data_IF_565891525659
#
_entry.id   IF_565891525659
#
_cell.length_a   1.000
_cell.length_b   1.000
_cell.length_c   1.000
_cell.angle_alpha   90.00
_cell.angle_beta   90.00
_cell.angle_gamma   90.00
#
_symmetry.space_group_name_H-M   'P 1'
#
loop_
_entity.id
_entity.type
_entity.pdbx_description
1 polymer ?
#
# COMPACT_ATOMS: atom_id res chain seq x y z
N UNK A 1 49.18 -0.28 2.16
CA UNK A 1 47.82 -0.38 2.45
C UNK A 1 46.04 -0.89 1.74
N UNK A 2 46.25 -2.11 0.95
CA UNK A 2 45.40 -2.02 -0.15
C UNK A 2 44.25 -1.91 0.75
N UNK A 3 42.73 -1.20 0.39
CA UNK A 3 41.78 -0.80 0.46
C UNK A 3 41.11 -2.15 0.63
N UNK A 4 40.46 -2.58 1.89
CA UNK A 4 39.51 -3.72 1.35
C UNK A 4 38.09 -3.06 0.74
N UNK A 5 37.85 -3.80 -0.26
CA UNK A 5 36.79 -3.49 -1.05
C UNK A 5 35.19 -4.04 -0.26
N UNK A 6 34.51 -3.18 0.71
CA UNK A 6 33.38 -3.41 1.16
C UNK A 6 32.84 -4.82 0.60
N UNK A 7 32.53 -6.08 0.92
CA UNK A 7 31.59 -7.06 0.81
C UNK A 7 30.56 -6.99 -0.25
N UNK A 8 30.13 -7.22 -1.27
CA UNK A 8 28.68 -6.59 -1.83
C UNK A 8 27.60 -7.78 -0.75
N UNK A 9 26.56 -7.01 -0.10
CA UNK A 9 25.83 -7.34 1.03
C UNK A 9 24.45 -8.54 -0.17
N UNK A 10 24.87 -9.61 -0.08
CA UNK A 10 24.21 -10.85 -0.71
C UNK A 10 22.17 -10.57 -0.48
N UNK A 11 21.76 -9.80 -0.96
CA UNK A 11 20.11 -10.00 -1.40
C UNK A 11 19.74 -11.12 -0.14
N UNK A 12 18.79 -10.45 0.71
CA UNK A 12 18.22 -11.56 1.41
C UNK A 12 16.96 -10.98 1.55
N UNK A 13 15.78 -11.84 1.23
CA UNK A 13 14.34 -11.21 1.64
C UNK A 13 13.83 -11.96 2.94
N UNK A 14 14.42 -11.51 4.52
CA UNK A 14 14.50 -12.29 5.44
C UNK A 14 12.93 -12.97 6.20
N UNK A 15 12.08 -12.22 5.42
CA UNK A 15 10.47 -11.93 5.97
C UNK A 15 10.11 -13.27 5.12
N UNK A 16 10.58 -13.19 3.57
CA UNK A 16 10.31 -14.72 2.96
C UNK A 16 10.81 -15.48 3.64
N UNK A 17 11.87 -15.40 3.63
CA UNK A 17 12.66 -16.87 4.55
C UNK A 17 12.58 -17.11 5.48
N UNK A 18 11.60 -16.41 6.74
CA UNK A 18 11.03 -16.22 7.86
C UNK A 18 9.66 -17.45 7.41
N UNK A 19 9.18 -16.85 6.71
CA UNK A 19 7.57 -17.41 6.10
C UNK A 19 7.83 -19.02 5.51
N UNK A 20 8.90 -19.34 4.78
CA UNK A 20 9.05 -20.05 4.21
C UNK A 20 9.16 -21.12 5.31
N UNK A 21 10.64 -20.75 6.34
CA UNK A 21 10.89 -21.67 7.29
C UNK A 21 9.57 -22.23 8.49
N UNK A 22 8.89 -21.14 9.19
CA UNK A 22 7.82 -21.48 10.09
C UNK A 22 6.85 -22.59 9.01
N UNK A 23 6.58 -22.11 7.68
CA UNK A 23 6.02 -23.05 7.05
C UNK A 23 6.25 -24.43 7.08
N UNK A 24 7.57 -24.62 6.40
CA UNK A 24 8.23 -26.26 6.61
C UNK A 24 8.31 -27.07 7.67
N UNK A 25 8.47 -25.83 8.99
CA UNK A 25 8.47 -26.74 10.35
C UNK A 25 7.07 -27.21 10.51
N UNK A 26 5.69 -26.42 10.12
CA UNK A 26 4.64 -26.85 10.05
C UNK A 26 4.31 -28.67 9.64
N UNK A 27 4.69 -28.27 8.00
CA UNK A 27 4.84 -29.47 7.46
C UNK A 27 5.48 -30.93 7.89
N UNK A 28 6.68 -30.78 8.87
CA UNK A 28 7.51 -31.82 9.07
C UNK A 28 6.49 -31.65 10.17
N UNK A 29 6.31 -31.51 11.46
CA UNK A 29 5.50 -31.54 12.50
C UNK A 29 4.34 -32.25 11.91
N UNK A 30 3.17 -32.27 11.38
CA UNK A 30 2.31 -32.13 10.35
C UNK A 30 2.40 -33.75 10.22
N UNK A 31 3.49 -33.99 9.56
CA UNK A 31 4.05 -35.45 9.03
C UNK A 31 4.94 -36.61 10.22
N UNK A 32 4.95 -35.93 11.32
CA UNK A 32 5.30 -36.49 12.14
C UNK A 32 6.96 -36.43 12.56
N UNK A 33 7.55 -35.58 11.86
CA UNK A 33 8.75 -35.61 11.72
C UNK A 33 9.30 -34.98 12.65
N UNK A 34 10.55 -35.68 13.62
CA UNK A 34 11.48 -34.53 14.55
C UNK A 34 12.27 -34.15 13.75
N UNK A 35 13.33 -33.30 13.73
CA UNK A 35 14.79 -32.72 13.18
C UNK A 35 15.58 -33.77 12.72
N UNK A 36 15.65 -34.33 14.29
CA UNK A 36 16.81 -35.33 14.41
C UNK A 36 16.52 -36.30 13.47
N UNK A 37 15.12 -36.94 12.86
CA UNK A 37 14.58 -38.31 12.38
C UNK A 37 14.71 -37.66 10.81
N UNK A 38 14.63 -36.19 10.72
CA UNK A 38 14.45 -35.65 9.25
C UNK A 38 15.84 -35.45 8.85
N UNK A 39 16.72 -35.55 9.65
CA UNK A 39 18.03 -35.08 8.86
C UNK A 39 18.59 -36.79 9.02
N UNK A 40 18.21 -37.66 10.17
CA UNK A 40 18.82 -39.31 9.53
C UNK A 40 18.68 -39.86 8.18
N UNK A 41 16.98 -39.72 7.96
CA UNK A 41 16.69 -40.48 6.93
C UNK A 41 16.63 -38.92 5.41
N UNK A 42 17.60 -38.21 5.32
CA UNK A 42 18.24 -37.37 4.42
C UNK A 42 19.40 -37.96 4.09
N UNK A 43 19.34 -38.04 2.85
CA UNK A 43 21.14 -38.39 2.75
C UNK A 43 21.95 -36.77 2.58
N UNK A 44 21.37 -35.70 2.96
CA UNK A 44 22.29 -34.48 2.86
C UNK A 44 21.83 -33.40 3.40
N UNK A 45 20.75 -33.32 4.47
CA UNK A 45 20.31 -32.35 5.29
C UNK A 45 20.68 -32.47 7.13
N UNK A 46 21.72 -32.01 7.41
CA UNK A 46 22.08 -32.16 8.73
C UNK A 46 20.70 -31.18 9.27
N UNK A 47 20.96 -31.54 11.27
CA UNK A 47 20.06 -30.41 11.67
C UNK A 47 20.86 -29.43 12.10
N UNK A 48 21.65 -28.80 11.53
CA UNK A 48 22.12 -27.41 11.42
C UNK A 48 21.43 -26.59 10.04
N UNK A 49 21.25 -27.38 9.38
CA UNK A 49 20.27 -26.85 7.86
C UNK A 49 19.17 -26.35 8.01
N UNK A 50 18.52 -27.74 8.82
CA UNK A 50 16.79 -27.87 8.57
C UNK A 50 16.57 -26.47 10.13
N UNK A 51 17.43 -26.96 10.93
CA UNK A 51 17.12 -25.28 11.85
C UNK A 51 17.39 -24.27 11.39
N UNK A 52 18.25 -23.79 10.17
CA UNK A 52 18.58 -22.67 9.67
C UNK A 52 17.37 -22.45 8.69
N UNK A 53 17.09 -23.75 7.96
CA UNK A 53 16.21 -23.19 7.21
C UNK A 53 14.48 -22.95 7.93
N UNK A 54 14.39 -23.64 9.02
CA UNK A 54 13.08 -23.58 9.95
C UNK A 54 12.91 -22.27 10.44
N UNK A 55 14.26 -21.90 10.45
CA UNK A 55 14.19 -20.61 11.51
C UNK A 55 14.30 -18.96 10.12
N UNK A 56 14.51 -19.34 9.06
CA UNK A 56 14.91 -18.54 8.08
C UNK A 56 15.78 -17.65 8.59
N UNK A 57 16.85 -18.26 9.52
CA UNK A 57 18.52 -17.11 9.59
C UNK A 57 19.05 -17.22 8.95
N UNK A 58 19.02 -17.37 7.82
CA UNK A 58 20.18 -17.30 6.30
C UNK A 58 19.96 -18.10 5.38
N UNK A 59 20.61 -17.95 4.01
CA UNK A 59 20.48 -18.47 2.78
C UNK A 59 20.41 -20.30 3.14
N UNK A 60 19.21 -20.99 2.02
CA UNK A 60 18.31 -21.73 1.91
C UNK A 60 19.06 -22.64 0.16
N UNK A 61 19.62 -23.48 0.45
CA UNK A 61 19.70 -24.03 -0.97
C UNK A 61 18.40 -24.61 -1.82
N UNK A 62 18.71 -24.63 -2.91
CA UNK A 62 17.56 -25.41 -3.89
C UNK A 62 17.51 -26.81 -3.21
N UNK A 63 17.97 -27.24 -3.15
CA UNK A 63 19.14 -28.85 -3.08
C UNK A 63 18.03 -28.99 -1.60
N UNK A 64 18.62 -28.44 -0.61
CA UNK A 64 18.45 -28.73 1.08
C UNK A 64 16.75 -28.88 0.47
N UNK A 65 15.74 -27.52 0.03
CA UNK A 65 14.36 -27.67 0.15
C UNK A 65 14.16 -29.23 -0.82
N UNK A 66 14.45 -29.43 -1.66
CA UNK A 66 14.20 -30.76 -2.51
C UNK A 66 14.73 -31.74 -1.25
N UNK A 67 15.55 -31.95 -0.57
CA UNK A 67 16.14 -33.40 -0.05
C UNK A 67 14.76 -33.10 1.60
N UNK A 68 14.12 -31.64 1.33
CA UNK A 68 13.55 -31.42 2.90
C UNK A 68 11.92 -32.41 1.78
N UNK A 69 11.38 -32.00 1.15
CA UNK A 69 10.12 -32.12 0.59
C UNK A 69 10.67 -33.75 0.54
N UNK A 70 11.40 -33.90 -0.53
CA UNK A 70 11.87 -36.09 -0.92
C UNK A 70 11.08 -36.85 0.59
N UNK A 71 12.15 -36.39 1.64
CA UNK A 71 12.17 -37.21 3.16
C UNK A 71 10.47 -36.80 3.52
N UNK A 72 10.14 -35.67 3.21
CA UNK A 72 8.08 -35.65 3.70
C UNK A 72 7.52 -36.05 2.88
N UNK A 73 7.56 -36.48 1.73
CA UNK A 73 6.59 -36.99 0.74
C UNK A 73 5.75 -35.55 0.09
N UNK A 74 6.86 -34.70 -0.08
CA UNK A 74 6.15 -33.62 -0.30
C UNK A 74 5.76 -33.19 -2.03
N UNK A 75 5.30 -32.61 -2.66
CA UNK A 75 5.62 -32.18 -3.77
C UNK A 75 6.54 -30.96 -3.37
N UNK A 76 7.96 -30.32 -4.25
CA UNK A 76 8.44 -28.97 -3.80
C UNK A 76 7.43 -27.74 -3.82
N UNK A 77 6.41 -27.77 -4.52
CA UNK A 77 5.57 -26.07 -4.71
C UNK A 77 4.86 -26.47 -3.53
N UNK A 78 4.41 -27.26 -2.35
CA UNK A 78 3.87 -27.54 -1.06
C UNK A 78 4.69 -26.81 -0.19
N UNK A 79 6.10 -26.65 -0.47
CA UNK A 79 6.97 -26.10 1.04
C UNK A 79 6.93 -24.59 0.43
N UNK A 80 6.64 -24.16 -0.84
CA UNK A 80 6.48 -22.52 -0.75
C UNK A 80 5.23 -21.97 -1.36
N UNK A 81 4.00 -23.28 -0.98
CA UNK A 81 2.35 -22.70 -0.43
C UNK A 81 2.13 -22.13 0.52
N UNK A 82 2.57 -20.92 0.93
CA UNK A 82 2.40 -20.38 2.25
C UNK A 82 2.30 -18.99 2.00
N UNK A 83 1.20 -18.12 3.00
CA UNK A 83 0.69 -16.87 2.57
C UNK A 83 1.93 -16.10 3.01
N UNK A 84 2.61 -15.76 1.99
CA UNK A 84 3.83 -14.55 1.93
C UNK A 84 3.18 -13.87 1.00
N UNK A 85 3.33 -12.18 1.68
CA UNK A 85 2.89 -11.13 0.81
C UNK A 85 3.91 -10.38 -0.03
N UNK A 86 4.38 -10.92 -1.15
CA UNK A 86 4.99 -10.52 -1.83
C UNK A 86 4.83 -9.32 -2.43
N UNK A 87 5.54 -8.13 -1.53
CA UNK A 87 5.45 -7.19 -2.12
C UNK A 87 6.39 -6.68 -3.42
N UNK A 88 5.38 -6.99 -4.58
CA UNK A 88 5.91 -6.56 -5.70
C UNK A 88 5.19 -7.31 -7.01
N UNK A 89 4.51 -8.89 -7.07
CA UNK A 89 4.67 -9.26 -8.19
C UNK A 89 3.41 -9.96 -8.56
N UNK A 90 2.37 -9.69 -7.18
CA UNK A 90 0.94 -10.11 -7.89
C UNK A 90 -0.25 -9.03 -7.22
N UNK A 91 0.00 -7.74 -8.03
CA UNK A 91 -1.22 -6.58 -8.01
C UNK A 91 -1.95 -6.95 -9.66
N UNK A 92 -3.03 -7.75 -8.82
CA UNK A 92 -4.26 -7.79 -9.79
C UNK A 92 -4.47 -6.53 -10.59
N UNK A 93 -4.16 -6.65 -11.94
CA UNK A 93 -3.87 -5.18 -12.90
C UNK A 93 -5.59 -4.60 -12.70
N UNK A 94 -5.97 -3.41 -12.34
CA UNK A 94 -7.26 -3.09 -12.84
C UNK A 94 -7.04 -2.58 -13.94
N UNK A 95 -8.07 -2.84 -14.41
CA UNK A 95 -8.28 -2.21 -16.01
C UNK A 95 -9.30 -1.42 -15.85
N UNK A 96 -8.95 -0.18 -16.99
CA UNK A 96 -8.91 1.05 -17.11
C UNK A 96 -9.93 0.69 -18.46
N UNK A 97 -11.15 1.17 -18.31
CA UNK A 97 -12.13 1.14 -19.63
C UNK A 97 -11.91 3.11 -19.61
N UNK A 98 -12.16 2.89 -21.35
CA UNK A 98 -12.52 4.08 -22.07
C UNK A 98 -13.72 4.51 -21.63
N UNK A 99 -13.76 6.21 -22.15
CA UNK A 99 -15.27 6.39 -22.03
C UNK A 99 -16.40 6.24 -23.11
N UNK A 100 -15.61 5.89 -23.94
CA UNK A 100 -16.06 5.26 -25.52
C UNK A 100 -16.47 3.90 -25.23
N UNK A 101 -16.38 3.26 -24.61
CA UNK A 101 -16.44 1.41 -24.65
C UNK A 101 -17.77 1.27 -24.08
N UNK A 102 -17.90 0.30 -25.05
CA UNK A 102 -19.68 -0.55 -24.91
C UNK A 102 -19.80 -0.66 -23.49
N UNK A 103 -20.98 -0.28 -23.10
CA UNK A 103 -21.36 -0.70 -21.53
C UNK A 103 -20.95 0.21 -20.40
N UNK A 104 -20.03 1.03 -20.59
CA UNK A 104 -19.65 2.08 -19.41
C UNK A 104 -20.45 2.72 -19.19
N UNK A 105 -20.99 3.12 -19.52
CA UNK A 105 -22.46 4.10 -19.67
C UNK A 105 -23.33 3.75 -18.73
N UNK A 106 -23.65 2.22 -18.69
CA UNK A 106 -24.94 1.74 -18.10
C UNK A 106 -24.06 1.06 -16.52
N UNK A 107 -23.21 1.11 -16.70
CA UNK A 107 -22.20 0.49 -15.61
C UNK A 107 -21.51 1.51 -14.68
N UNK A 108 -21.54 2.83 -15.04
CA UNK A 108 -21.10 3.86 -14.73
C UNK A 108 -21.66 4.06 -12.83
N UNK A 109 -20.99 4.32 -11.99
CA UNK A 109 -21.70 4.41 -10.50
C UNK A 109 -22.07 3.44 -10.11
N UNK A 110 -22.56 2.08 -10.46
CA UNK A 110 -22.84 1.06 -10.06
C UNK A 110 -21.77 0.04 -10.16
N UNK A 111 -21.06 -0.10 -11.12
CA UNK A 111 -19.76 -1.14 -11.14
C UNK A 111 -18.80 -0.39 -11.12
N UNK A 112 -18.52 0.68 -12.07
CA UNK A 112 -17.32 1.76 -12.33
C UNK A 112 -17.07 3.46 -11.46
N UNK A 113 -16.37 3.86 -11.30
CA UNK A 113 -15.79 5.09 -10.95
C UNK A 113 -15.20 5.62 -11.87
N UNK A 114 -15.36 6.85 -12.12
CA UNK A 114 -14.14 7.52 -12.87
C UNK A 114 -13.18 7.84 -12.16
N UNK A 115 -11.98 7.95 -12.69
CA UNK A 115 -10.55 8.08 -12.89
C UNK A 115 -9.99 9.39 -12.91
N UNK A 116 -9.93 10.30 -12.63
CA UNK A 116 -9.25 12.00 -12.74
C UNK A 116 -7.84 12.16 -12.58
N UNK A 117 -7.32 12.55 -13.23
CA UNK A 117 -5.94 13.37 -12.12
C UNK A 117 -6.24 14.49 -11.11
N UNK A 118 -5.36 13.99 -10.40
CA UNK A 118 -5.29 14.78 -8.79
C UNK A 118 -5.89 16.08 -9.71
N UNK A 119 -5.72 17.16 -10.43
CA UNK A 119 -5.66 18.38 -10.45
C UNK A 119 -7.81 18.42 -11.33
N UNK A 120 -8.00 16.88 -12.43
CA UNK A 120 -9.16 16.91 -12.27
C UNK A 120 -9.86 16.90 -11.24
N UNK A 121 -9.48 15.82 -10.57
CA UNK A 121 -10.61 15.79 -9.21
C UNK A 121 -10.80 16.80 -8.45
N UNK A 122 -9.80 17.81 -8.41
CA UNK A 122 -10.35 19.50 -7.37
C UNK A 122 -11.20 19.76 -8.65
N UNK A 123 -11.16 20.31 -9.88
CA UNK A 123 -11.87 20.81 -10.91
C UNK A 123 -13.13 20.34 -10.64
N UNK A 124 -13.27 19.02 -10.47
CA UNK A 124 -14.91 18.98 -10.51
C UNK A 124 -15.22 18.64 -9.54
N UNK A 125 -14.92 18.45 -8.05
CA UNK A 125 -15.68 18.62 -6.86
C UNK A 125 -15.07 19.51 -6.07
N UNK A 126 -14.28 20.68 -6.55
CA UNK A 126 -14.02 21.88 -6.03
C UNK A 126 -14.85 22.75 -6.34
N UNK A 127 -14.89 22.96 -7.86
CA UNK A 127 -15.35 24.41 -8.38
C UNK A 127 -16.84 23.94 -9.57
N UNK A 128 -16.76 22.04 -9.48
CA UNK A 128 -17.94 22.02 -10.74
C UNK A 128 -17.72 22.12 -12.20
N UNK A 129 -16.00 22.29 -12.17
CA UNK A 129 -15.45 22.39 -14.07
C UNK A 129 -16.13 21.13 -14.47
N UNK A 130 -15.98 21.74 -15.69
CA UNK A 130 -16.00 20.15 -16.62
C UNK A 130 -14.56 19.98 -16.81
N UNK A 131 -14.00 18.50 -16.37
CA UNK A 131 -12.96 18.08 -16.07
C UNK A 131 -12.76 16.81 -17.04
N UNK A 132 -11.97 16.27 -17.57
CA UNK A 132 -11.53 14.97 -18.17
C UNK A 132 -11.46 14.17 -17.49
N UNK A 133 -12.25 13.24 -17.84
CA UNK A 133 -12.10 11.74 -17.19
C UNK A 133 -11.35 10.99 -17.57
N UNK A 134 -10.04 10.22 -17.09
CA UNK A 134 -8.75 9.55 -17.70
C UNK A 134 -9.25 8.22 -17.72
N UNK A 135 -10.33 7.49 -17.28
CA UNK A 135 -10.83 6.51 -17.67
C UNK A 135 -11.86 5.74 -16.64
N UNK A 136 -12.64 4.55 -16.78
CA UNK A 136 -13.33 3.90 -15.55
C UNK A 136 -12.88 2.87 -15.50
N UNK A 137 -13.10 2.64 -13.68
CA UNK A 137 -12.23 1.13 -13.16
C UNK A 137 -13.75 0.70 -12.10
N UNK A 138 -13.09 -0.82 -12.12
CA UNK A 138 -13.76 -1.61 -11.45
C UNK A 138 -13.80 -1.10 -10.00
N UNK A 139 -15.29 -0.88 -9.33
CA UNK A 139 -14.81 -0.44 -7.64
C UNK A 139 -15.89 -1.26 -6.89
N UNK A 140 -16.40 -2.64 -7.69
CA UNK A 140 -17.39 -3.43 -6.75
C UNK A 140 -17.07 -3.84 -5.71
N UNK A 141 -15.70 -3.97 -5.44
CA UNK A 141 -14.90 -4.47 -4.06
C UNK A 141 -14.94 -3.15 -3.22
N UNK A 142 -15.40 -2.03 -3.56
CA UNK A 142 -15.26 -0.55 -2.51
C UNK A 142 -17.25 -1.14 -1.63
N UNK A 143 -17.94 -1.46 -2.26
CA UNK A 143 -19.19 -1.56 -1.82
C UNK A 143 -20.01 -0.71 -2.69
N UNK A 144 -20.94 -0.26 -2.14
CA UNK A 144 -22.05 0.57 -2.68
C UNK A 144 -21.49 1.98 -3.20
N UNK A 145 -21.64 2.33 -4.57
CA UNK A 145 -21.30 3.14 -5.33
C UNK A 145 -22.20 4.04 -5.60
N UNK A 146 -21.50 5.72 -5.64
CA UNK A 146 -22.46 6.48 -6.18
C UNK A 146 -21.90 7.72 -6.85
N UNK A 147 -22.75 9.01 -7.53
CA UNK A 147 -21.92 9.91 -8.25
C UNK A 147 -21.05 10.73 -7.47
N UNK A 148 -20.83 10.39 -5.77
CA UNK A 148 -19.91 11.34 -5.02
C UNK A 148 -18.43 10.76 -5.26
N UNK A 149 -18.54 9.20 -5.52
CA UNK A 149 -17.63 8.79 -5.56
C UNK A 149 -16.65 8.68 -6.91
N UNK A 150 -14.78 8.85 -7.08
CA UNK A 150 -14.41 8.69 -7.87
C UNK A 150 -12.87 8.27 -7.55
N UNK A 151 -12.02 7.67 -8.51
CA UNK A 151 -10.52 7.31 -8.37
C UNK A 151 -9.47 8.47 -8.44
N UNK A 152 -8.34 8.19 -7.65
CA UNK A 152 -7.50 9.15 -8.32
C UNK A 152 -6.32 8.17 -8.16
N UNK A 153 -4.94 8.20 -8.87
CA UNK A 153 -3.95 7.59 -8.57
C UNK A 153 -2.67 8.07 -7.14
N UNK A 154 -2.73 7.27 -6.66
CA UNK A 154 -1.51 7.76 -5.43
C UNK A 154 -0.52 8.13 -6.21
N UNK A 155 0.56 8.90 -5.60
CA UNK A 155 1.45 9.66 -6.38
C UNK A 155 2.67 9.71 -5.02
N UNK A 156 3.57 9.04 -5.03
CA UNK A 156 4.74 9.33 -4.26
C UNK A 156 4.44 8.17 -3.47
N UNK A 157 5.57 8.40 -1.86
CA UNK A 157 5.90 7.33 -1.29
C UNK A 157 5.35 7.64 0.20
N UNK A 158 4.48 8.60 0.45
CA UNK A 158 4.26 9.44 1.86
C UNK A 158 3.54 8.60 2.65
N UNK A 159 2.44 7.83 1.93
CA UNK A 159 1.78 6.96 2.94
C UNK A 159 1.77 5.30 2.84
N UNK A 160 3.25 4.91 1.88
CA UNK A 160 3.01 3.49 2.47
C UNK A 160 3.36 3.24 4.05
N UNK A 161 3.58 1.89 4.25
CA UNK A 161 3.09 0.82 3.01
C UNK A 161 1.71 0.70 3.36
N UNK A 162 1.15 1.08 3.76
CA UNK A 162 -0.76 1.15 3.33
C UNK A 162 -1.58 1.76 2.06
N UNK A 163 -0.23 2.77 1.80
CA UNK A 163 -1.03 3.42 0.11
C UNK A 163 0.64 3.09 -0.49
N UNK A 164 1.14 2.69 -1.34
CA UNK A 164 1.60 2.41 -2.18
C UNK A 164 1.91 3.67 -3.41
N UNK A 165 2.68 4.16 -4.05
CA UNK A 165 2.87 4.80 -5.25
C UNK A 165 2.16 3.78 -6.82
N UNK A 166 1.28 4.43 -7.12
CA UNK A 166 0.44 3.94 -8.58
C UNK A 166 -0.42 3.40 -8.02
N UNK A 167 -1.07 3.02 -6.39
CA UNK A 167 -2.32 2.83 -6.06
C UNK A 167 -3.73 3.55 -6.40
N UNK A 168 -4.89 2.91 -6.97
CA UNK A 168 -5.90 3.18 -7.30
C UNK A 168 -6.80 3.59 -6.04
N UNK A 169 -6.90 4.49 -5.78
CA UNK A 169 -7.30 4.80 -4.61
C UNK A 169 -9.12 5.88 -4.49
N UNK A 170 -9.92 5.30 -3.87
CA UNK A 170 -11.60 5.51 -3.89
C UNK A 170 -11.75 6.74 -2.96
N UNK A 171 -12.50 7.33 -3.85
CA UNK A 171 -12.31 8.79 -2.73
C UNK A 171 -14.20 9.09 -3.03
N UNK A 172 -14.31 9.71 -1.91
CA UNK A 172 -15.97 10.07 -1.75
C UNK A 172 -15.92 11.94 -1.59
N UNK A 173 -16.39 12.34 -2.51
CA UNK A 173 -16.63 13.77 -2.50
C UNK A 173 -17.59 14.31 -1.18
N UNK A 174 -17.41 15.87 -0.62
CA UNK A 174 -18.28 15.98 -0.01
C UNK A 174 -18.59 15.00 1.41
N UNK A 175 -17.23 14.47 2.10
CA UNK A 175 -17.68 13.85 3.14
C UNK A 175 -18.40 14.61 4.38
N UNK A 176 -19.38 13.89 5.37
CA UNK A 176 -20.04 14.47 6.03
C UNK A 176 -19.43 13.82 7.28
N UNK A 177 -19.38 14.87 8.46
CA UNK A 177 -18.97 14.49 9.58
C UNK A 177 -17.52 14.70 10.18
N UNK A 178 -16.90 14.10 11.11
CA UNK A 178 -15.92 14.45 11.60
C UNK A 178 -14.54 14.06 10.19
N UNK A 179 -13.56 14.56 10.19
CA UNK A 179 -12.26 14.25 9.11
C UNK A 179 -11.22 14.06 10.02
N UNK A 180 -11.22 13.94 11.61
CA UNK A 180 -10.12 13.26 12.39
C UNK A 180 -10.04 12.06 12.28
N UNK A 181 -8.50 11.61 11.73
CA UNK A 181 -7.84 10.50 12.01
C UNK A 181 -8.27 9.90 10.64
N UNK A 182 -8.90 11.01 9.51
CA UNK A 182 -9.26 9.53 8.56
C UNK A 182 -7.99 10.47 7.44
N UNK A 183 -7.69 9.30 6.36
CA UNK A 183 -7.05 9.65 4.83
C UNK A 183 -7.66 10.33 4.18
N UNK A 184 -7.40 11.87 3.68
CA UNK A 184 -8.21 12.69 2.99
C UNK A 184 -7.17 13.05 1.91
N UNK A 185 -8.18 13.70 0.36
CA UNK A 185 -7.10 14.54 -0.33
C UNK A 185 -7.67 16.02 -0.12
N UNK A 186 -6.61 16.67 0.13
CA UNK A 186 -6.81 17.83 0.13
C UNK A 186 -6.12 18.81 -0.96
N UNK A 187 -6.24 20.06 -1.22
CA UNK A 187 -5.69 20.74 -2.09
C UNK A 187 -5.12 21.87 -0.90
N UNK A 188 -4.00 21.88 -1.39
CA UNK A 188 -3.36 23.52 -0.34
C UNK A 188 -2.59 24.13 -1.24
N UNK A 189 -2.19 25.37 -1.11
CA UNK A 189 -1.56 26.53 -1.68
C UNK A 189 -0.62 27.36 -0.87
N UNK A 190 0.75 26.09 -0.65
CA UNK A 190 1.57 26.36 0.13
C UNK A 190 3.50 25.86 -0.57
N UNK A 191 4.03 26.34 0.06
CA UNK A 191 4.98 25.53 -0.12
C UNK A 191 5.09 24.00 -0.49
N UNK A 192 5.65 23.64 -1.96
CA UNK A 192 5.27 22.54 -2.33
C UNK A 192 5.73 21.35 -1.86
N UNK A 193 4.53 20.32 -1.66
CA UNK A 193 4.82 18.75 -1.53
C UNK A 193 5.83 18.03 -2.40
N UNK A 194 6.67 17.60 -2.12
CA UNK A 194 7.82 16.72 -2.44
C UNK A 194 7.33 16.28 -3.36
N UNK A 195 6.29 15.20 -3.27
CA UNK A 195 5.43 14.28 -4.13
C UNK A 195 4.65 14.96 -5.64
N UNK A 196 4.30 15.73 -5.11
CA UNK A 196 3.29 16.41 -6.43
C UNK A 196 3.51 17.61 -6.84
N UNK A 197 4.55 18.64 -5.95
CA UNK A 197 4.54 19.59 -6.72
C UNK A 197 4.11 21.05 -5.94
N UNK A 198 3.27 20.57 -4.95
CA UNK A 198 2.34 21.41 -4.03
C UNK A 198 1.10 21.45 -4.14
N UNK A 199 -0.02 21.60 -5.43
CA UNK A 199 -1.04 21.82 -5.33
C UNK A 199 -1.84 20.83 -4.03
N UNK A 200 -1.79 19.46 -4.17
CA UNK A 200 -2.80 18.12 -4.17
C UNK A 200 -1.71 16.79 -2.98
N UNK A 201 -2.48 16.71 -2.05
CA UNK A 201 -1.54 15.79 -1.47
C UNK A 201 -3.13 14.80 -0.64
N UNK A 202 -2.57 13.28 -0.34
CA UNK A 202 -3.06 12.43 0.36
C UNK A 202 -2.15 12.33 1.75
N UNK A 203 -2.78 12.50 2.39
CA UNK A 203 -2.26 12.27 3.67
C UNK A 203 -3.46 12.35 5.15
N UNK A 204 -3.21 11.93 6.13
CA UNK A 204 -4.38 11.78 7.28
C UNK A 204 -4.49 13.00 7.84
N UNK A 205 -5.52 13.37 8.09
CA UNK A 205 -5.71 14.87 8.58
C UNK A 205 -6.04 14.72 10.23
N UNK A 206 -5.64 15.82 10.71
CA UNK A 206 -6.08 15.58 12.13
C UNK A 206 -6.23 17.37 12.28
N UNK A 207 -7.06 17.67 13.42
CA UNK A 207 -6.89 19.29 14.20
C UNK A 207 -7.15 19.56 15.45
N UNK A 208 -5.93 20.20 16.04
CA UNK A 208 -6.20 20.54 17.34
C UNK A 208 -6.74 22.11 17.32
N UNK A 209 -7.57 22.61 18.73
CA UNK A 209 -7.41 23.40 18.95
C UNK A 209 -6.63 24.01 19.88
N UNK A 210 -5.46 25.03 19.81
CA UNK A 210 -4.32 25.43 20.60
C UNK A 210 -5.29 26.79 21.04
N UNK A 211 -5.27 26.65 22.19
CA UNK A 211 -5.55 27.79 23.41
C UNK A 211 -3.81 28.79 23.73
N UNK A 212 -3.98 30.22 23.57
CA UNK A 212 -2.91 30.98 23.62
C UNK A 212 -2.38 30.77 25.00
N UNK A 213 -1.28 31.33 25.54
CA UNK A 213 -0.91 31.31 26.61
C UNK A 213 -1.63 32.31 27.78
N UNK A 214 -2.22 33.40 26.86
CA UNK A 214 -3.16 34.57 27.92
C UNK A 214 -4.48 34.08 27.57
N UNK A 215 -5.00 32.65 27.48
CA UNK A 215 -6.56 32.13 26.91
C UNK A 215 -7.36 33.07 26.26
N UNK A 216 -7.16 34.14 25.39
CA UNK A 216 -7.96 34.63 24.96
C UNK A 216 -8.15 34.46 23.32
N UNK A 217 -7.38 33.75 23.10
CA UNK A 217 -7.66 33.14 21.74
C UNK A 217 -7.25 32.05 21.16
N UNK A 218 -8.30 31.08 20.46
CA UNK A 218 -8.35 29.79 19.94
C UNK A 218 -8.11 29.58 18.50
N UNK A 219 -6.98 29.28 18.33
CA UNK A 219 -6.45 28.79 16.72
C UNK A 219 -6.80 27.70 16.64
N UNK A 220 -7.59 27.16 15.43
CA UNK A 220 -7.50 25.89 14.98
C UNK A 220 -6.19 25.13 13.89
N UNK A 221 -5.14 24.50 14.34
CA UNK A 221 -4.09 23.80 13.73
C UNK A 221 -4.41 22.91 12.56
N UNK A 222 -4.22 22.61 11.55
CA UNK A 222 -4.74 21.26 10.94
C UNK A 222 -3.21 20.81 10.74
N UNK A 223 -2.92 19.49 11.03
CA UNK A 223 -2.00 18.41 10.66
C UNK A 223 -2.11 17.41 9.61
N UNK A 224 -1.23 17.67 8.58
CA UNK A 224 -1.57 16.69 7.31
C UNK A 224 -0.78 15.24 7.89
N UNK A 225 -0.72 14.39 8.38
CA UNK A 225 0.51 13.24 8.51
C UNK A 225 0.12 12.46 7.46
N UNK A 226 1.87 12.04 7.12
CA UNK A 226 1.82 11.16 6.07
C UNK A 226 1.87 9.70 7.41
N UNK A 227 1.97 8.58 6.72
CA UNK A 227 2.20 7.24 7.46
C UNK A 227 3.23 6.74 7.28
N UNK A 228 4.27 7.28 6.36
CA UNK A 228 5.58 6.79 6.09
C UNK A 228 6.22 7.66 7.07
N UNK A 229 7.12 6.78 7.59
CA UNK A 229 7.86 7.60 9.25
C UNK A 229 9.38 8.56 8.18
N UNK A 230 9.62 8.35 7.23
CA UNK A 230 10.59 9.31 6.89
C UNK A 230 9.91 10.46 5.90
N UNK A 231 8.55 10.60 5.90
CA UNK A 231 8.47 12.11 5.34
C UNK A 231 7.85 12.80 6.94
N UNK A 232 8.16 14.36 6.52
CA UNK A 232 7.78 15.16 7.60
C UNK A 232 6.50 15.28 7.55
N UNK A 233 5.80 15.55 8.48
CA UNK A 233 3.93 16.19 8.68
C UNK A 233 3.65 17.81 7.86
N UNK A 234 2.66 17.85 7.22
CA UNK A 234 2.42 19.18 6.42
C UNK A 234 1.86 19.61 7.94
N UNK A 235 1.86 20.57 8.33
CA UNK A 235 1.22 21.88 9.58
C UNK A 235 0.59 22.92 8.92
N UNK A 236 -0.45 23.24 8.90
CA UNK A 236 -1.14 24.26 8.54
C UNK A 236 -1.73 25.30 9.65
N UNK A 237 -1.51 26.68 9.78
CA UNK A 237 -2.10 27.49 10.42
C UNK A 237 -2.99 28.21 9.27
N UNK A 238 -4.31 27.82 9.23
CA UNK A 238 -5.45 28.44 8.49
C UNK A 238 -5.42 30.02 8.79
N UNK A 239 -4.80 31.11 8.67
CA UNK A 239 -4.57 32.37 8.75
C UNK A 239 -5.49 33.03 7.58
N UNK A 240 -6.07 32.67 6.47
CA UNK A 240 -6.56 32.86 5.24
C UNK A 240 -7.43 31.84 4.90
N UNK A 241 -9.17 32.50 4.55
CA UNK A 241 -9.72 31.47 3.71
C UNK A 241 -9.62 31.28 2.63
N UNK A 242 -9.49 30.09 1.87
CA UNK A 242 -9.38 29.38 0.93
C UNK A 242 -8.10 29.08 0.76
N UNK A 243 -6.96 29.50 1.42
CA UNK A 243 -5.86 28.36 1.08
C UNK A 243 -5.57 27.29 1.19
N UNK A 244 -6.79 26.21 1.83
CA UNK A 244 -7.02 25.14 2.32
C UNK A 244 -7.99 24.38 1.99
N UNK A 245 -8.01 23.43 1.21
CA UNK A 245 -9.51 22.63 0.94
C UNK A 245 -9.31 21.22 1.53
N UNK A 246 -10.29 20.36 2.38
CA UNK A 246 -10.60 19.19 1.77
C UNK A 246 -11.08 18.93 0.80
N UNK A 247 -10.84 18.13 -0.25
CA UNK A 247 -11.85 17.90 -1.53
C UNK A 247 -12.30 16.83 -1.46
N UNK A 248 -12.12 15.51 -0.55
CA UNK A 248 -12.39 14.13 -0.68
C UNK A 248 -12.06 13.29 0.95
N UNK A 249 -13.09 12.28 0.92
CA UNK A 249 -12.79 11.39 2.50
C UNK A 249 -12.33 9.61 1.71
N UNK A 250 -10.66 8.83 1.71
CA UNK A 250 -10.57 7.82 1.19
C UNK A 250 -11.74 6.90 1.93
N UNK A 251 -12.06 6.02 1.09
CA UNK A 251 -12.98 5.26 1.33
C UNK A 251 -12.83 3.61 1.12
N UNK A 252 -11.73 3.50 0.15
CA UNK A 252 -11.22 2.42 -0.61
C UNK A 252 -9.42 2.22 -1.45
N UNK A 253 -9.13 1.13 -1.58
CA UNK A 253 -8.24 1.51 -2.43
C UNK A 253 -8.31 0.03 -3.21
N UNK A 254 -8.20 0.15 -4.54
CA UNK A 254 -8.36 -1.15 -5.89
C UNK A 254 -7.17 -1.86 -6.12
N UNK A 255 -5.68 -1.15 -5.82
CA UNK A 255 -4.90 -1.60 -6.24
C UNK A 255 -4.03 -0.85 -6.79
N UNK A 256 -2.86 -1.10 -8.03
CA UNK A 256 -1.74 -0.85 -8.40
C UNK A 256 -2.39 -0.42 -10.05
N UNK A 257 -2.42 0.24 -11.06
CA UNK A 257 -2.35 0.54 -12.70
C UNK A 257 -0.94 1.15 -13.40
N UNK A 258 -0.44 0.02 -13.87
CA UNK A 258 0.88 0.32 -14.69
C UNK A 258 0.76 0.85 -16.12
N UNK A 259 0.66 1.87 -16.49
CA UNK A 259 1.02 2.54 -17.70
C UNK A 259 1.90 1.73 -18.04
N UNK A 260 1.86 0.85 -19.24
CA UNK A 260 3.20 0.68 -20.06
C UNK A 260 4.08 1.96 -20.18
#
# INVERSE_FOLDING_TARGET
MLKRKKAKQHYANVEFLRGLGAHCRRLRQQKGYSIDRLSKESDQLSTSVIHRLETGNGPVTVTALFRYAEVLELMPKQLLDFPFDYEGVHRERVPVFASTDRGVSKRAFKELLPLYSLKAAAGYFGRGEGVDIEGWVDARSVGKLDRKMFVVRAVGKSMEPKIRDGDLLVFRADPAGTRQGKIVLAQYQGPADPDTGGSYTVKRYSSVKKVSADGNWTHKQIVLSPLNRKFEPIVLNPKVEGEFRILAELVGSLGANETE
#
